data_IF_283872107594
#
_entry.id   IF_283872107594
#
_cell.length_a   1.000
_cell.length_b   1.000
_cell.length_c   1.000
_cell.angle_alpha   90.00
_cell.angle_beta   90.00
_cell.angle_gamma   90.00
#
_symmetry.space_group_name_H-M   'P 1'
#
loop_
_entity.id
_entity.type
_entity.pdbx_description
1 polymer ?
#
# COMPACT_ATOMS: atom_id res chain seq x y z
N UNK A 1 -1.22 6.50 -11.56
CA UNK A 1 -0.22 7.28 -10.97
C UNK A 1 -0.65 8.17 -9.72
N UNK A 2 -0.39 6.93 -8.33
CA UNK A 2 0.00 7.31 -7.35
C UNK A 2 1.05 7.92 -7.22
N UNK A 3 1.80 9.47 -7.00
CA UNK A 3 2.93 10.07 -8.00
C UNK A 3 4.16 9.67 -6.46
N UNK A 4 5.24 9.74 -6.96
CA UNK A 4 6.41 9.96 -6.04
C UNK A 4 6.76 10.80 -4.84
N UNK A 5 5.29 11.82 -5.36
CA UNK A 5 4.95 12.61 -3.91
C UNK A 5 4.68 11.75 -2.61
N UNK A 6 3.48 10.92 -3.11
CA UNK A 6 2.90 9.99 -2.04
C UNK A 6 3.98 9.28 -1.37
N UNK A 7 4.95 8.53 -2.21
CA UNK A 7 6.04 8.12 -1.65
C UNK A 7 6.48 8.73 -0.74
N UNK A 8 7.00 10.05 -0.82
CA UNK A 8 7.61 10.81 0.12
C UNK A 8 7.11 11.27 1.67
N UNK A 9 5.77 11.59 0.80
CA UNK A 9 4.70 12.07 2.19
C UNK A 9 5.12 10.91 2.91
N UNK A 10 5.31 9.87 2.49
CA UNK A 10 4.25 8.65 3.21
C UNK A 10 5.85 7.95 4.14
N UNK A 11 6.96 8.17 3.78
CA UNK A 11 8.05 8.37 4.43
C UNK A 11 8.37 9.33 5.55
N UNK A 12 7.84 10.42 5.16
CA UNK A 12 8.09 11.73 6.39
C UNK A 12 6.89 11.39 7.16
N UNK A 13 6.11 11.23 6.94
CA UNK A 13 5.11 11.22 7.91
C UNK A 13 4.96 10.29 9.12
N UNK A 14 5.66 9.20 9.15
CA UNK A 14 5.79 8.03 10.38
C UNK A 14 7.20 8.45 11.30
N UNK A 15 7.86 9.33 10.73
CA UNK A 15 8.92 9.80 11.19
C UNK A 15 8.63 11.40 12.13
N UNK A 16 8.21 12.06 11.15
CA UNK A 16 7.73 13.33 11.74
C UNK A 16 6.49 13.14 13.07
N UNK A 17 5.27 12.35 12.87
CA UNK A 17 4.23 12.09 13.63
C UNK A 17 4.82 11.10 15.01
N UNK A 18 5.72 10.41 15.38
CA UNK A 18 6.30 9.68 16.47
C UNK A 18 5.00 8.29 16.32
N UNK A 19 5.31 7.73 15.52
CA UNK A 19 4.28 6.78 15.20
C UNK A 19 4.85 5.26 15.89
N UNK A 20 4.10 4.77 16.72
CA UNK A 20 4.47 3.58 17.38
C UNK A 20 5.57 2.08 16.57
N UNK A 21 6.18 1.65 17.49
CA UNK A 21 7.49 1.13 16.91
C UNK A 21 6.68 0.05 15.84
N UNK A 22 5.58 -0.43 16.39
CA UNK A 22 4.76 -1.59 15.66
C UNK A 22 4.01 -0.77 13.89
N UNK A 23 3.75 -0.01 14.04
CA UNK A 23 2.82 0.82 13.03
C UNK A 23 3.94 0.99 11.90
N UNK A 24 5.48 1.54 12.38
CA UNK A 24 6.49 1.95 11.88
C UNK A 24 6.94 0.05 10.40
N UNK A 25 7.05 -0.35 11.60
CA UNK A 25 7.45 -1.67 11.48
C UNK A 25 6.43 -2.41 10.01
N UNK A 26 4.81 -2.19 9.86
CA UNK A 26 4.05 -2.58 8.93
C UNK A 26 3.53 -1.52 7.60
N UNK A 27 4.19 -0.23 8.37
CA UNK A 27 4.48 0.54 6.75
C UNK A 27 5.19 0.47 5.86
N UNK A 28 6.50 -0.01 6.80
CA UNK A 28 7.81 -0.04 6.25
C UNK A 28 7.50 -1.26 5.27
N UNK A 29 6.99 -2.46 5.77
CA UNK A 29 6.82 -3.60 5.07
C UNK A 29 6.03 -3.63 3.83
N UNK A 30 4.86 -2.91 4.09
CA UNK A 30 4.12 -2.20 3.30
C UNK A 30 5.22 -2.00 2.00
N UNK A 31 5.37 -0.87 2.53
CA UNK A 31 6.25 -0.04 1.64
C UNK A 31 7.41 -1.08 0.89
N UNK A 32 7.88 -1.79 1.77
CA UNK A 32 9.25 -2.53 0.38
C UNK A 32 8.62 -3.66 -0.11
N UNK A 33 7.22 -4.50 0.62
CA UNK A 33 6.25 -5.28 0.03
C UNK A 33 5.84 -4.62 -1.26
N UNK A 34 5.30 -3.41 -1.24
CA UNK A 34 5.22 -2.94 -2.60
C UNK A 34 6.09 -2.44 -3.92
N UNK A 35 6.93 -2.03 -2.85
CA UNK A 35 8.41 -1.87 -3.82
C UNK A 35 8.82 -2.57 -4.43
N UNK A 36 9.12 -3.89 -3.63
CA UNK A 36 9.56 -5.44 -4.61
C UNK A 36 8.59 -5.86 -5.74
N UNK A 37 6.94 -5.64 -5.32
CA UNK A 37 6.14 -6.08 -6.29
C UNK A 37 5.71 -5.25 -7.44
N UNK A 38 6.09 -4.24 -7.49
CA UNK A 38 6.24 -2.98 -8.59
C UNK A 38 7.19 -3.32 -9.35
N UNK A 39 8.46 -3.96 -8.78
CA UNK A 39 9.63 -3.87 -9.63
C UNK A 39 9.89 -5.58 -10.22
N UNK A 40 9.11 -6.09 -9.77
CA UNK A 40 8.76 -7.59 -10.16
C UNK A 40 7.36 -7.86 -11.55
N UNK A 41 6.43 -6.87 -11.13
CA UNK A 41 4.56 -7.24 -11.93
C UNK A 41 5.30 -6.06 -13.28
N UNK A 42 5.01 -6.26 -14.34
CA UNK A 42 4.30 -5.56 -15.50
C UNK A 42 3.36 -4.18 -15.54
N UNK A 43 4.44 -3.22 -14.83
CA UNK A 43 4.40 -2.18 -14.14
C UNK A 43 5.10 -1.35 -15.72
N UNK A 44 4.88 0.00 -16.10
CA UNK A 44 5.78 0.85 -16.72
C UNK A 44 6.67 1.25 -16.17
N UNK A 45 7.13 1.31 -15.18
CA UNK A 45 8.22 1.29 -14.20
C UNK A 45 9.16 0.47 -13.91
N UNK A 46 8.88 -1.36 -14.36
CA UNK A 46 9.12 -2.66 -14.06
C UNK A 46 10.34 -2.56 -14.27
N UNK A 47 11.26 -3.41 -13.59
CA UNK A 47 12.73 -3.74 -14.41
C UNK A 47 12.66 -4.98 -14.78
N UNK A 48 11.38 -5.89 -14.56
CA UNK A 48 11.54 -7.12 -15.16
C UNK A 48 9.94 -7.73 -15.05
N UNK A 49 9.54 -7.88 -16.25
CA UNK A 49 8.34 -8.48 -16.41
C UNK A 49 7.87 -9.73 -16.88
N UNK A 50 7.54 -9.70 -15.00
CA UNK A 50 7.52 -11.36 -14.59
C UNK A 50 6.07 -11.68 -14.21
N UNK A 51 5.37 -11.27 -13.56
CA UNK A 51 3.94 -11.46 -12.62
C UNK A 51 2.61 -10.40 -13.64
N UNK A 52 1.83 -10.94 -14.07
CA UNK A 52 0.82 -10.27 -15.05
C UNK A 52 0.05 -9.36 -14.02
N UNK A 53 0.01 -8.03 -14.68
CA UNK A 53 -0.52 -6.88 -13.71
C UNK A 53 -2.11 -7.61 -13.44
N UNK A 54 -2.43 -8.07 -13.70
CA UNK A 54 -3.99 -8.58 -12.72
C UNK A 54 -3.72 -9.29 -11.62
N UNK A 55 -2.37 -9.78 -12.02
CA UNK A 55 -1.99 -10.60 -10.12
C UNK A 55 -1.44 -9.61 -9.45
N UNK A 56 -0.49 -8.48 -9.98
CA UNK A 56 -0.55 -6.98 -8.62
C UNK A 56 -1.67 -6.75 -8.11
N UNK A 57 -2.70 -6.70 -8.99
CA UNK A 57 -3.85 -5.57 -8.43
C UNK A 57 -4.83 -6.89 -7.45
N UNK A 58 -4.67 -7.95 -7.63
CA UNK A 58 -5.61 -8.86 -6.52
C UNK A 58 -4.32 -8.97 -5.45
N UNK A 59 -3.34 -9.30 -5.74
CA UNK A 59 -2.28 -8.76 -4.12
C UNK A 59 -2.54 -7.48 -3.50
N UNK A 60 -2.58 -6.09 -4.32
CA UNK A 60 -2.97 -4.93 -3.53
C UNK A 60 -4.47 -5.21 -3.11
N UNK A 61 -5.80 -5.66 -3.37
CA UNK A 61 -6.68 -5.90 -3.59
C UNK A 61 -6.82 -6.29 -1.61
N UNK A 62 -6.30 -7.86 -1.62
CA UNK A 62 -5.79 -8.39 -0.75
C UNK A 62 -5.18 -8.11 0.31
N UNK A 63 -4.15 -7.08 0.12
CA UNK A 63 -3.43 -6.37 1.53
C UNK A 63 -4.40 -5.39 1.80
N UNK A 64 -5.17 -4.38 0.66
CA UNK A 64 -6.14 -3.62 1.56
C UNK A 64 -7.84 -4.15 2.00
N UNK A 65 -8.03 -5.69 2.08
CA UNK A 65 -9.04 -5.84 2.66
C UNK A 65 -8.45 -6.47 4.24
N UNK A 66 -7.09 -6.66 4.41
CA UNK A 66 -6.67 -7.48 5.79
C UNK A 66 -6.40 -5.51 5.94
N UNK A 67 -5.60 -4.75 5.80
CA UNK A 67 -5.33 -3.75 6.01
C UNK A 67 -6.08 -2.83 7.28
N UNK A 68 -7.36 -2.65 7.20
CA UNK A 68 -8.31 -2.24 7.82
C UNK A 68 -7.75 -2.53 9.56
N UNK A 69 -8.05 -4.37 9.63
CA UNK A 69 -7.61 -4.68 10.66
C UNK A 69 -5.97 -4.81 11.47
N UNK A 70 -5.21 -4.38 10.55
CA UNK A 70 -4.27 -4.62 11.52
C UNK A 70 -3.75 -3.46 12.68
N UNK A 71 -4.15 -2.25 12.66
CA UNK A 71 -3.91 -1.63 13.86
C UNK A 71 -4.52 -2.19 14.93
N UNK A 72 -5.54 -2.84 14.85
CA UNK A 72 -5.73 -3.99 16.44
C UNK A 72 -5.66 -4.90 16.34
N UNK A 73 -4.74 -5.76 15.30
CA UNK A 73 -4.35 -7.05 15.75
C UNK A 73 -3.01 -7.07 16.03
N UNK A 74 -2.10 -5.60 15.57
CA UNK A 74 -0.90 -5.37 15.97
C UNK A 74 -0.83 -4.34 17.14
N UNK A 75 -1.99 -3.72 17.84
CA UNK A 75 -2.04 -3.15 18.99
C UNK A 75 -1.65 -2.17 19.03
N UNK A 76 -1.72 -1.15 17.69
CA UNK A 76 -1.99 0.67 17.77
C UNK A 76 -3.00 1.33 17.45
N UNK A 77 -4.06 0.68 17.56
CA UNK A 77 -5.44 0.94 17.46
C UNK A 77 -5.65 2.47 18.10
N UNK A 78 -5.03 2.43 19.09
CA UNK A 78 -5.39 3.67 19.58
C UNK A 78 -4.59 4.84 19.23
N UNK A 79 -3.64 4.40 18.32
CA UNK A 79 -3.20 5.45 17.68
C UNK A 79 -3.51 6.75 16.30
N UNK A 80 -4.73 7.28 16.63
CA UNK A 80 -5.73 7.40 15.59
C UNK A 80 -4.77 7.69 14.59
N UNK A 81 -3.66 8.73 14.44
CA UNK A 81 -3.08 8.59 13.09
C UNK A 81 -2.42 7.89 12.04
N UNK A 82 -2.15 6.63 13.17
CA UNK A 82 -1.70 5.61 12.33
C UNK A 82 -2.82 4.61 12.24
N UNK A 83 -3.74 4.44 12.54
CA UNK A 83 -5.32 3.82 12.12
C UNK A 83 -5.69 4.54 10.89
N UNK A 84 -5.91 5.49 11.24
CA UNK A 84 -6.47 6.35 10.02
C UNK A 84 -5.74 6.44 8.50
N UNK A 85 -4.06 6.25 8.85
CA UNK A 85 -3.25 5.88 7.53
C UNK A 85 -3.85 4.57 7.04
N UNK A 86 -3.99 3.61 7.99
CA UNK A 86 -4.88 2.20 7.31
C UNK A 86 -5.96 2.66 6.84
N UNK A 87 -6.93 3.21 7.05
CA UNK A 87 -7.94 3.04 6.38
C UNK A 87 -7.77 4.07 5.17
N UNK A 88 -7.25 5.15 4.87
CA UNK A 88 -6.97 5.93 4.32
C UNK A 88 -6.29 5.52 2.82
N UNK A 89 -5.35 4.54 3.13
CA UNK A 89 -4.60 3.71 2.47
C UNK A 89 -5.61 2.47 1.77
N UNK A 90 -6.55 1.70 2.75
CA UNK A 90 -7.51 1.27 1.89
C UNK A 90 -8.65 1.72 1.50
N UNK A 91 -8.59 3.15 1.74
CA UNK A 91 -10.05 3.12 1.02
C UNK A 91 -9.38 4.04 -0.26
N UNK A 92 -7.83 4.18 -0.86
CA UNK A 92 -7.32 4.78 -1.88
C UNK A 92 -6.80 3.52 -2.64
N UNK A 93 -6.49 2.36 -2.26
CA UNK A 93 -6.36 1.06 -3.26
C UNK A 93 -8.10 0.29 -3.53
N UNK A 94 -9.10 0.71 -2.45
CA UNK A 94 -10.45 0.53 -3.61
C UNK A 94 -10.80 1.56 -4.60
N UNK A 95 -10.32 2.47 -4.79
CA UNK A 95 -11.09 3.95 -5.45
C UNK A 95 -9.99 3.41 -6.75
N UNK A 96 -9.07 3.34 -6.38
CA UNK A 96 -7.86 2.99 -7.62
C UNK A 96 -8.53 1.49 -8.16
N UNK A 97 -8.49 0.55 -7.75
CA UNK A 97 -9.47 -1.08 -8.14
C UNK A 97 -10.69 -0.66 -8.74
N UNK A 98 -11.59 -0.10 -8.30
CA UNK A 98 -12.69 0.63 -9.07
C UNK A 98 -12.38 1.39 -10.21
N UNK A 99 -11.44 1.88 -10.25
CA UNK A 99 -11.20 3.11 -11.46
C UNK A 99 -10.12 2.38 -12.54
N UNK A 100 -9.70 1.04 -12.02
CA UNK A 100 -8.85 0.12 -12.97
C UNK A 100 -9.67 -0.59 -14.32
N UNK A 101 -9.33 -0.18 -14.60
CA UNK A 101 -10.09 -0.96 -16.30
C UNK A 101 -9.61 -2.33 -16.32
N UNK A 102 -9.82 -3.87 -16.02
CA UNK A 102 -9.49 -4.77 -15.54
C UNK A 102 -9.46 -5.65 -16.94
N UNK A 103 -9.83 -4.79 -17.98
CA UNK A 103 -10.41 -5.83 -19.22
C UNK A 103 -9.51 -5.10 -20.51
N UNK A 104 -8.21 -3.98 -20.31
CA UNK A 104 -7.66 -3.80 -21.11
C UNK A 104 -6.30 -5.21 -21.47
N UNK A 105 -6.71 -5.77 -22.49
CA UNK A 105 -5.19 -6.65 -22.78
C UNK A 105 -4.07 -5.46 -23.36
N UNK A 106 -3.05 -5.42 -22.75
CA UNK A 106 -1.69 -4.88 -22.49
C UNK A 106 -1.25 -6.11 -23.82
#
# INVERSE_FOLDING_TARGET
MLDYATSTAVAITPRAMRFPKRARVLFDSLAMGYTSLSAVTDYPLSVKRIAPFKAHGAAELAIAAVLPALPWALGFAEHRAARNLCFGLTALTIVVAALTDWERKQ
#
